data_IF_314458257245
#
_entry.id   IF_314458257245
#
_cell.length_a   1.000
_cell.length_b   1.000
_cell.length_c   1.000
_cell.angle_alpha   90.00
_cell.angle_beta   90.00
_cell.angle_gamma   90.00
#
_symmetry.space_group_name_H-M   'P 1'
#
loop_
_entity.id
_entity.type
_entity.pdbx_description
1 polymer ?
#
# COMPACT_ATOMS: atom_id res chain seq x y z
N UNK A 1 49.19 20.42 -63.89
CA UNK A 1 48.18 21.44 -65.05
C UNK A 1 47.39 20.67 -65.56
N UNK A 2 45.94 20.75 -65.17
CA UNK A 2 45.06 19.89 -65.79
C UNK A 2 45.35 18.57 -67.00
N UNK A 3 44.17 17.98 -67.19
CA UNK A 3 42.44 17.86 -66.99
C UNK A 3 42.08 16.82 -68.12
N UNK A 4 40.86 15.76 -67.58
CA UNK A 4 40.03 15.86 -68.27
C UNK A 4 39.53 14.08 -69.09
N UNK A 5 38.95 13.34 -67.82
CA UNK A 5 37.88 13.02 -68.78
C UNK A 5 37.81 12.08 -70.13
N UNK A 6 37.05 10.84 -70.18
CA UNK A 6 36.58 10.21 -70.63
C UNK A 6 37.30 8.48 -71.30
N UNK A 7 36.87 7.49 -70.75
CA UNK A 7 35.77 6.80 -71.59
C UNK A 7 35.98 5.41 -72.49
N UNK A 8 35.72 4.68 -72.06
CA UNK A 8 35.10 3.06 -73.55
C UNK A 8 36.31 2.29 -74.04
N UNK A 9 36.35 1.05 -72.97
CA UNK A 9 36.84 0.05 -73.31
C UNK A 9 35.99 -1.01 -72.64
N UNK A 10 34.77 -1.39 -72.25
CA UNK A 10 34.38 -2.59 -73.03
C UNK A 10 35.15 -3.88 -72.75
N UNK A 11 34.77 -4.70 -71.66
CA UNK A 11 35.10 -5.77 -71.35
C UNK A 11 33.90 -6.29 -71.06
N UNK A 12 33.13 -6.80 -71.98
CA UNK A 12 31.91 -7.32 -72.32
C UNK A 12 32.43 -9.35 -71.29
N UNK A 13 32.00 -9.62 -70.49
CA UNK A 13 32.47 -10.84 -69.69
C UNK A 13 31.14 -11.13 -69.53
N UNK A 14 29.89 -11.80 -70.26
CA UNK A 14 28.96 -12.32 -70.33
C UNK A 14 28.90 -13.59 -69.50
N UNK A 15 28.14 -12.99 -68.93
CA UNK A 15 27.88 -14.41 -68.17
C UNK A 15 26.58 -15.17 -67.69
N UNK A 16 25.90 -16.06 -68.55
CA UNK A 16 24.84 -16.11 -68.97
C UNK A 16 23.66 -17.04 -67.71
N UNK A 17 23.14 -16.07 -67.09
CA UNK A 17 21.09 -17.30 -66.59
C UNK A 17 21.73 -18.07 -65.92
N UNK A 18 21.78 -17.72 -64.27
CA UNK A 18 21.62 -18.53 -63.69
C UNK A 18 19.87 -18.60 -63.48
N UNK A 19 19.12 -18.78 -64.76
CA UNK A 19 17.93 -19.06 -64.39
C UNK A 19 17.66 -20.00 -63.94
N UNK A 20 17.46 -20.69 -62.34
CA UNK A 20 16.68 -21.93 -62.11
C UNK A 20 16.52 -21.51 -60.74
N UNK A 21 15.34 -21.70 -59.66
CA UNK A 21 14.46 -22.22 -58.73
C UNK A 21 14.89 -21.18 -57.61
N UNK A 22 14.14 -20.15 -57.55
CA UNK A 22 13.71 -19.69 -56.82
C UNK A 22 12.19 -18.88 -56.83
N UNK A 23 10.85 -19.27 -56.62
CA UNK A 23 10.02 -18.26 -57.05
C UNK A 23 10.15 -17.33 -56.24
N UNK A 24 9.71 -16.06 -56.58
CA UNK A 24 9.79 -14.64 -56.11
C UNK A 24 8.52 -14.75 -54.57
N UNK A 25 9.70 -14.73 -53.30
CA UNK A 25 9.19 -14.21 -52.21
C UNK A 25 7.95 -13.44 -52.53
N UNK A 26 7.92 -12.21 -53.01
CA UNK A 26 6.56 -11.35 -53.50
C UNK A 26 5.50 -12.28 -53.99
N UNK A 27 5.41 -13.65 -54.66
CA UNK A 27 4.15 -14.15 -54.56
C UNK A 27 3.98 -15.00 -53.71
N UNK A 28 4.86 -14.96 -52.48
CA UNK A 28 4.01 -15.86 -51.29
C UNK A 28 3.64 -14.98 -50.33
N UNK A 29 4.47 -13.96 -50.46
CA UNK A 29 3.37 -12.78 -49.48
C UNK A 29 2.56 -11.67 -49.49
N UNK A 30 1.77 -12.19 -51.41
CA UNK A 30 0.53 -11.37 -51.66
C UNK A 30 -0.57 -12.23 -51.19
N UNK A 31 -0.44 -13.35 -50.25
CA UNK A 31 -1.33 -14.30 -49.92
C UNK A 31 -1.71 -14.35 -48.42
N UNK A 32 -0.09 -13.54 -47.97
CA UNK A 32 -0.66 -13.11 -45.92
C UNK A 32 -1.71 -12.08 -46.31
N UNK A 33 -2.64 -12.12 -46.10
CA UNK A 33 -3.85 -11.26 -45.57
C UNK A 33 -3.08 -10.95 -44.56
N UNK A 34 -2.51 -9.20 -44.23
CA UNK A 34 -2.48 -8.99 -43.17
C UNK A 34 -3.49 -9.31 -42.29
N UNK A 35 -2.84 -9.72 -41.33
CA UNK A 35 -4.14 -10.45 -40.06
C UNK A 35 -4.89 -9.18 -39.36
N UNK A 36 -5.74 -9.04 -39.33
CA UNK A 36 -6.79 -7.95 -39.25
C UNK A 36 -5.82 -7.12 -37.99
N UNK A 37 -5.40 -5.51 -38.62
CA UNK A 37 -4.12 -4.96 -37.65
C UNK A 37 -5.31 -4.56 -36.49
N UNK A 38 -4.49 -4.78 -35.52
CA UNK A 38 -4.92 -4.35 -34.22
C UNK A 38 -5.02 -2.88 -34.40
N UNK A 39 -5.93 -2.13 -34.99
CA UNK A 39 -6.35 -0.56 -35.24
C UNK A 39 -6.89 -1.05 -33.69
N UNK A 40 -6.33 -0.45 -32.90
CA UNK A 40 -6.94 0.77 -31.70
C UNK A 40 -8.15 0.37 -31.86
N UNK A 41 -8.54 -0.61 -31.15
CA UNK A 41 -10.09 -1.02 -31.09
C UNK A 41 -10.58 -0.27 -30.00
N UNK A 42 -11.04 1.42 -30.70
CA UNK A 42 -11.60 2.07 -30.43
C UNK A 42 -12.41 2.39 -29.43
N UNK A 43 -12.20 2.07 -28.41
CA UNK A 43 -13.33 1.34 -27.31
C UNK A 43 -13.80 2.58 -27.15
N UNK A 44 -15.61 2.50 -27.35
CA UNK A 44 -16.84 3.60 -27.96
C UNK A 44 -16.25 4.89 -26.64
N UNK A 45 -16.34 5.86 -27.21
CA UNK A 45 -15.73 7.02 -26.58
C UNK A 45 -16.43 7.47 -25.25
N UNK A 46 -17.90 6.75 -25.01
CA UNK A 46 -18.87 6.48 -23.78
C UNK A 46 -18.32 5.96 -23.40
N UNK A 47 -17.94 4.81 -24.15
CA UNK A 47 -17.03 3.78 -22.62
C UNK A 47 -16.05 4.20 -22.05
N UNK A 48 -15.27 5.11 -22.93
CA UNK A 48 -13.53 5.40 -22.38
C UNK A 48 -14.52 6.48 -21.31
N UNK A 49 -15.02 7.38 -21.73
CA UNK A 49 -15.37 8.24 -20.83
C UNK A 49 -15.88 7.72 -19.28
N UNK A 50 -16.63 6.68 -19.53
CA UNK A 50 -17.75 5.91 -18.48
C UNK A 50 -16.09 5.38 -17.48
N UNK A 51 -15.17 4.96 -18.03
CA UNK A 51 -14.00 3.82 -17.63
C UNK A 51 -13.35 5.34 -16.81
N UNK A 52 -12.78 5.89 -17.38
CA UNK A 52 -12.13 7.26 -16.53
C UNK A 52 -13.05 7.70 -15.62
N UNK A 53 -14.27 7.73 -15.20
CA UNK A 53 -15.01 8.52 -14.67
C UNK A 53 -15.09 7.19 -13.36
N UNK A 54 -15.03 6.23 -14.01
CA UNK A 54 -15.02 4.66 -12.68
C UNK A 54 -13.37 4.63 -12.01
N UNK A 55 -12.24 5.10 -13.05
CA UNK A 55 -11.13 5.25 -12.07
C UNK A 55 -11.07 6.50 -11.25
N UNK A 56 -11.40 7.55 -11.76
CA UNK A 56 -11.77 9.35 -10.95
C UNK A 56 -12.30 8.35 -9.64
N UNK A 57 -13.10 7.88 -9.63
CA UNK A 57 -14.22 8.20 -8.45
C UNK A 57 -13.53 6.74 -7.14
N UNK A 58 -12.89 5.54 -8.03
CA UNK A 58 -12.37 4.50 -7.05
C UNK A 58 -11.14 5.60 -6.65
N UNK A 59 -10.23 6.61 -7.14
CA UNK A 59 -9.11 6.85 -6.77
C UNK A 59 -9.67 7.65 -5.65
N UNK A 60 -10.48 8.98 -6.24
CA UNK A 60 -11.54 9.57 -5.00
C UNK A 60 -11.46 8.81 -3.57
N UNK A 61 -12.33 8.11 -4.10
CA UNK A 61 -12.57 6.80 -2.92
C UNK A 61 -11.57 6.79 -2.08
N UNK A 62 -10.44 5.96 -2.60
CA UNK A 62 -9.23 5.25 -2.06
C UNK A 62 -8.59 6.85 -1.21
N UNK A 63 -9.05 7.98 -2.01
CA UNK A 63 -8.22 9.34 -1.34
C UNK A 63 -8.43 9.14 -0.05
N UNK A 64 -9.82 9.34 -0.02
CA UNK A 64 -10.90 9.91 0.78
C UNK A 64 -10.72 8.65 1.92
N UNK A 65 -10.76 7.41 2.23
CA UNK A 65 -10.46 6.26 2.92
C UNK A 65 -8.93 6.56 3.91
N UNK A 66 -7.96 6.97 2.82
CA UNK A 66 -6.95 7.17 3.09
C UNK A 66 -6.75 8.52 4.04
N UNK A 67 -7.23 9.45 3.85
CA UNK A 67 -7.52 10.84 4.34
C UNK A 67 -8.19 10.42 5.94
N UNK A 68 -9.30 9.86 5.81
CA UNK A 68 -9.76 9.70 7.31
C UNK A 68 -8.87 8.74 8.26
N UNK A 69 -8.50 8.01 7.31
CA UNK A 69 -7.71 6.82 8.27
C UNK A 69 -6.23 7.55 9.13
N UNK A 70 -5.78 8.31 8.19
CA UNK A 70 -4.89 9.71 8.37
C UNK A 70 -5.31 10.41 9.09
N UNK A 71 -5.81 11.18 9.22
CA UNK A 71 -6.78 11.80 10.41
C UNK A 71 -7.03 11.29 11.13
N UNK A 72 -8.04 10.65 11.71
CA UNK A 72 -8.10 9.18 12.84
C UNK A 72 -6.81 9.33 13.50
N UNK A 73 -5.82 8.28 12.69
CA UNK A 73 -4.54 8.69 13.23
C UNK A 73 -3.64 9.72 14.25
N UNK A 74 -4.16 10.46 13.21
CA UNK A 74 -3.59 12.03 13.59
C UNK A 74 -4.08 12.96 14.76
N UNK A 75 -5.53 12.72 14.84
CA UNK A 75 -6.32 12.76 16.35
C UNK A 75 -5.84 12.19 17.03
N UNK A 76 -5.60 10.85 17.03
CA UNK A 76 -5.51 9.78 17.97
C UNK A 76 -3.84 10.16 18.79
N UNK A 77 -2.66 10.73 17.80
CA UNK A 77 -2.09 11.39 18.18
C UNK A 77 -2.04 12.46 18.96
N UNK A 78 -2.47 13.38 18.53
CA UNK A 78 -2.70 14.63 19.56
C UNK A 78 -3.76 14.74 20.68
N UNK A 79 -4.01 13.84 21.32
CA UNK A 79 -4.86 13.84 22.23
C UNK A 79 -4.03 13.86 23.31
N UNK A 80 -2.60 13.17 23.29
CA UNK A 80 -1.57 12.96 24.30
C UNK A 80 -0.71 14.00 24.35
N UNK A 81 -0.67 14.96 23.36
CA UNK A 81 0.17 16.31 23.02
C UNK A 81 -0.17 17.16 24.20
N UNK A 82 0.27 16.86 25.42
CA UNK A 82 -0.33 17.43 26.96
C UNK A 82 0.96 17.04 28.29
N UNK A 83 0.54 16.89 29.16
CA UNK A 83 0.65 17.25 30.81
C UNK A 83 1.34 15.28 31.40
N UNK A 84 2.52 14.87 31.12
CA UNK A 84 3.20 14.01 31.15
C UNK A 84 2.56 13.50 32.50
N UNK A 85 2.55 13.84 33.33
CA UNK A 85 1.42 13.20 34.44
C UNK A 85 0.26 12.72 34.18
N UNK A 86 -0.45 13.26 33.67
CA UNK A 86 -1.80 12.51 33.27
C UNK A 86 -1.63 11.87 32.13
N UNK A 87 -0.56 11.50 31.45
CA UNK A 87 -0.01 10.70 30.19
C UNK A 87 -0.28 9.23 30.41
N UNK A 88 -0.08 8.47 31.63
CA UNK A 88 0.03 7.61 31.80
C UNK A 88 -1.63 7.02 31.85
N UNK A 89 -2.69 7.63 33.23
CA UNK A 89 -3.60 7.50 33.07
C UNK A 89 -4.84 7.15 31.96
N UNK A 90 -4.62 8.62 31.09
CA UNK A 90 -4.99 8.86 30.02
C UNK A 90 -4.85 7.54 28.80
N UNK A 91 -3.80 7.17 28.91
CA UNK A 91 -3.33 6.19 27.84
C UNK A 91 -4.08 5.34 28.47
N UNK A 92 -3.68 4.42 29.53
CA UNK A 92 -4.14 3.40 29.80
C UNK A 92 -6.10 3.27 29.72
N UNK A 93 -6.67 4.43 29.68
CA UNK A 93 -8.10 4.65 29.64
C UNK A 93 -8.45 4.40 28.22
N UNK A 94 -7.62 5.23 27.25
CA UNK A 94 -7.40 4.93 26.03
C UNK A 94 -7.57 3.72 25.05
N UNK A 95 -6.40 2.71 25.77
CA UNK A 95 -6.10 1.72 25.66
C UNK A 95 -7.07 0.62 25.95
N UNK A 96 -7.75 0.71 26.97
CA UNK A 96 -8.45 0.33 27.73
C UNK A 96 -9.93 0.10 27.05
N UNK A 97 -10.46 1.10 26.67
CA UNK A 97 -11.80 1.51 25.42
C UNK A 97 -11.92 0.97 24.66
N UNK A 98 -9.83 0.86 23.86
CA UNK A 98 -10.43 0.66 22.29
C UNK A 98 -9.87 -1.04 22.13
N UNK A 99 -9.02 -1.17 23.48
CA UNK A 99 -9.40 -2.71 23.59
C UNK A 99 -10.68 -3.67 23.73
N UNK A 100 -11.33 -3.08 24.68
CA UNK A 100 -12.07 -3.56 25.22
C UNK A 100 -13.63 -3.44 23.86
N UNK A 101 -13.51 -2.41 22.72
CA UNK A 101 -14.50 -2.15 21.91
C UNK A 101 -13.93 -3.44 20.73
N UNK A 102 -12.42 -3.57 20.90
CA UNK A 102 -12.22 -4.81 19.76
C UNK A 102 -12.42 -6.21 20.21
N UNK A 103 -11.82 -6.42 21.83
CA UNK A 103 -11.62 -7.79 22.35
C UNK A 103 -12.27 -7.37 23.33
N UNK A 104 -13.02 -8.14 23.25
CA UNK A 104 -13.89 -8.38 25.00
C UNK A 104 -13.57 -8.92 26.04
N UNK A 105 -12.45 -9.95 25.79
CA UNK A 105 -11.81 -10.76 26.63
C UNK A 105 -10.59 -10.32 27.19
N UNK A 106 -10.61 -8.89 26.54
CA UNK A 106 -9.62 -7.95 27.77
C UNK A 106 -9.80 -7.61 28.56
N UNK A 107 -11.51 -7.89 29.16
CA UNK A 107 -11.63 -6.94 30.53
C UNK A 107 -11.77 -7.52 31.70
N UNK A 108 -10.92 -9.30 31.65
CA UNK A 108 -10.48 -9.91 32.82
C UNK A 108 -9.09 -9.74 32.80
N UNK A 109 -8.52 -9.27 32.07
CA UNK A 109 -7.16 -8.94 31.83
C UNK A 109 -6.56 -7.38 32.98
N UNK A 110 -5.56 -7.56 33.86
CA UNK A 110 -4.98 -6.74 34.60
C UNK A 110 -3.60 -6.44 34.87
N UNK A 111 -3.57 -5.29 34.62
CA UNK A 111 -1.99 -4.87 35.09
C UNK A 111 -1.20 -5.49 33.98
N UNK A 112 -0.54 -6.37 34.61
CA UNK A 112 0.92 -7.32 33.52
C UNK A 112 0.36 -7.88 32.35
N UNK A 113 -0.88 -8.71 33.25
CA UNK A 113 -2.01 -9.95 32.08
C UNK A 113 -2.08 -8.87 30.67
N UNK A 114 -2.83 -7.52 31.01
CA UNK A 114 -2.83 -6.47 30.19
C UNK A 114 -2.15 -5.91 28.82
N UNK A 115 -1.11 -5.86 29.62
CA UNK A 115 0.03 -5.14 28.82
C UNK A 115 0.57 -6.27 27.87
N UNK A 116 0.94 -7.29 28.49
CA UNK A 116 1.25 -8.50 27.40
C UNK A 116 0.15 -8.64 26.51
N UNK A 117 -1.06 -9.02 26.77
CA UNK A 117 -2.17 -8.72 25.90
C UNK A 117 -2.00 -7.76 24.92
N UNK A 118 -1.72 -6.52 25.34
CA UNK A 118 -1.83 -5.11 24.46
C UNK A 118 -0.79 -5.09 23.67
N UNK A 119 0.56 -5.76 23.79
CA UNK A 119 2.20 -6.02 23.21
C UNK A 119 1.27 -7.02 22.47
N UNK A 120 0.79 -8.19 22.37
CA UNK A 120 0.70 -9.38 21.02
C UNK A 120 -0.33 -9.07 20.53
N UNK A 121 -1.21 -7.98 20.69
CA UNK A 121 -2.17 -7.83 19.51
C UNK A 121 -2.04 -6.36 18.82
N UNK A 122 -1.03 -6.10 19.52
CA UNK A 122 -0.64 -4.14 18.87
C UNK A 122 0.90 -4.21 18.27
N UNK A 123 2.00 -5.03 18.64
CA UNK A 123 3.25 -5.30 18.28
C UNK A 123 3.54 -3.95 18.93
N UNK A 124 3.48 -3.92 20.78
CA UNK A 124 4.21 -2.42 21.29
C UNK A 124 5.01 -2.97 22.51
N UNK A 125 5.88 -2.19 22.52
CA UNK A 125 6.62 -2.32 23.75
C UNK A 125 6.60 -2.08 25.28
N UNK A 126 4.95 -2.46 25.18
CA UNK A 126 4.58 -1.72 26.56
C UNK A 126 4.64 -2.75 27.55
N UNK A 127 5.21 -4.17 27.46
CA UNK A 127 5.88 -5.16 28.78
C UNK A 127 7.04 -4.39 29.43
N UNK A 128 7.68 -3.63 28.74
CA UNK A 128 9.14 -2.55 29.41
C UNK A 128 8.69 -2.30 30.43
N UNK A 129 7.33 -1.54 30.62
CA UNK A 129 6.99 -0.54 31.69
C UNK A 129 6.60 -0.89 32.44
N UNK A 130 6.37 -2.55 32.97
CA UNK A 130 5.45 -3.35 33.69
C UNK A 130 5.02 -3.23 34.79
N UNK A 131 7.21 -3.03 35.32
CA UNK A 131 7.56 -2.92 37.05
C UNK A 131 7.47 -1.85 37.08
N UNK A 132 7.17 -0.36 36.62
CA UNK A 132 7.10 1.10 37.08
C UNK A 132 5.43 1.36 36.73
N UNK A 133 4.55 0.58 35.58
CA UNK A 133 3.57 0.91 35.33
C UNK A 133 2.35 1.16 36.53
N UNK A 134 2.19 0.33 37.67
CA UNK A 134 1.33 0.15 38.80
C UNK A 134 2.09 1.61 39.39
N UNK A 135 3.47 2.39 39.61
CA UNK A 135 3.48 2.85 40.34
C UNK A 135 3.44 3.97 39.70
N UNK A 136 3.46 4.33 38.54
CA UNK A 136 2.52 5.34 37.86
C UNK A 136 1.38 5.34 37.82
N UNK A 137 0.33 4.70 37.70
CA UNK A 137 -1.31 4.88 38.01
C UNK A 137 -1.54 4.64 39.22
N UNK A 138 -1.50 3.84 40.38
CA UNK A 138 -1.76 4.06 41.76
C UNK A 138 -0.91 4.80 42.39
N UNK A 139 0.77 4.75 42.37
CA UNK A 139 1.75 5.70 42.80
C UNK A 139 1.70 7.56 42.29
N UNK A 140 2.09 8.26 43.31
CA UNK A 140 2.35 9.48 43.04
C UNK A 140 3.86 10.08 41.96
N UNK A 141 4.26 8.34 41.50
CA UNK A 141 5.30 8.29 40.92
C UNK A 141 5.16 8.69 39.14
N UNK A 142 5.68 9.98 38.59
CA UNK A 142 5.58 10.55 37.12
C UNK A 142 6.66 9.73 36.56
N UNK A 143 6.01 9.71 35.23
CA UNK A 143 7.19 9.11 33.99
C UNK A 143 8.06 10.11 33.89
N UNK A 144 9.59 9.87 33.57
CA UNK A 144 10.77 10.73 33.33
C UNK A 144 9.75 11.13 31.82
N UNK A 145 11.00 11.99 31.30
CA UNK A 145 10.70 13.04 29.52
C UNK A 145 10.97 11.79 28.98
N UNK A 146 12.05 10.70 29.29
CA UNK A 146 12.33 9.85 28.33
C UNK A 146 11.23 8.30 28.14
N UNK A 147 11.13 7.90 29.59
CA UNK A 147 9.40 6.99 29.43
C UNK A 147 8.58 7.78 28.85
N UNK A 148 8.05 8.54 29.20
CA UNK A 148 6.95 9.63 28.38
C UNK A 148 6.92 9.60 26.63
N UNK A 149 8.44 9.52 26.33
CA UNK A 149 8.45 9.64 24.94
C UNK A 149 8.59 8.19 24.36
N UNK A 150 9.20 7.25 24.91
CA UNK A 150 8.85 5.59 24.56
C UNK A 150 7.66 5.32 24.66
N UNK A 151 6.53 5.31 25.74
CA UNK A 151 5.25 5.25 25.77
C UNK A 151 4.02 5.88 24.76
N UNK A 152 4.90 7.37 24.05
CA UNK A 152 4.27 7.71 23.12
C UNK A 152 4.60 6.83 21.76
N UNK A 153 5.57 6.51 21.67
CA UNK A 153 6.35 5.99 20.72
C UNK A 153 5.38 4.32 20.56
N UNK A 154 5.53 3.94 21.24
CA UNK A 154 4.74 2.60 21.73
C UNK A 154 3.45 2.76 21.73
N UNK A 155 2.72 3.71 22.02
CA UNK A 155 1.21 3.64 21.85
C UNK A 155 1.29 4.25 20.57
N UNK A 156 1.83 5.38 19.66
CA UNK A 156 1.93 5.49 17.66
C UNK A 156 1.92 4.32 16.99
N UNK A 157 3.04 3.45 17.63
CA UNK A 157 3.09 1.82 16.91
C UNK A 157 1.85 1.16 17.32
N UNK A 158 1.28 0.75 18.56
CA UNK A 158 0.17 0.67 18.71
C UNK A 158 -1.31 1.31 17.80
N UNK A 159 -1.13 2.47 17.78
CA UNK A 159 -2.11 2.84 16.49
C UNK A 159 -1.78 2.49 15.30
N UNK A 160 -0.67 2.80 14.88
CA UNK A 160 -0.34 2.00 13.66
C UNK A 160 -1.06 0.81 13.11
N UNK A 161 -0.97 -0.14 14.05
CA UNK A 161 -1.18 -1.58 13.61
C UNK A 161 -2.50 -1.88 14.23
N UNK A 162 -3.49 -0.80 14.77
CA UNK A 162 -5.10 -0.72 15.11
C UNK A 162 -5.55 0.04 13.53
N UNK A 163 -5.00 0.83 13.60
CA UNK A 163 -5.73 1.44 11.90
C UNK A 163 -5.08 1.27 10.61
N UNK A 164 -4.16 1.18 10.44
CA UNK A 164 -3.49 0.09 9.20
C UNK A 164 -3.36 -1.35 8.96
N UNK A 165 -3.09 -1.64 10.28
CA UNK A 165 -3.50 -3.51 9.86
C UNK A 165 -4.92 -4.23 10.14
N UNK A 166 -6.10 -2.98 9.88
CA UNK A 166 -7.56 -3.78 9.46
C UNK A 166 -8.01 -3.09 8.06
N UNK A 167 -7.69 -4.10 7.28
CA UNK A 167 -9.38 -4.71 7.00
C UNK A 167 -9.39 -5.88 6.29
N UNK A 168 -8.64 -7.48 8.01
CA UNK A 168 -9.38 -8.32 7.87
C UNK A 168 -9.85 -9.27 8.81
N UNK A 169 -10.33 -8.60 10.11
CA UNK A 169 -10.82 -9.75 10.85
C UNK A 169 -12.54 -8.69 11.12
N UNK A 170 -12.83 -7.66 10.50
CA UNK A 170 -14.43 -7.43 10.51
C UNK A 170 -14.84 -8.96 9.51
N UNK A 171 -14.87 -9.26 8.86
CA UNK A 171 -15.31 -10.99 8.06
C UNK A 171 -15.75 -11.82 8.88
N UNK A 172 -14.80 -11.86 9.98
CA UNK A 172 -15.18 -13.52 10.48
C UNK A 172 -16.37 -13.02 11.80
N UNK A 173 -16.58 -11.67 11.93
CA UNK A 173 -17.66 -11.87 13.22
C UNK A 173 -19.11 -11.39 12.50
N UNK A 174 -19.23 -11.03 11.48
CA UNK A 174 -20.25 -10.85 10.37
C UNK A 174 -21.08 -12.68 10.53
N UNK A 175 -19.96 -13.72 10.39
CA UNK A 175 -20.42 -14.82 9.99
C UNK A 175 -20.55 -15.92 10.88
N UNK A 176 -20.81 -15.42 12.55
CA UNK A 176 -21.21 -15.68 14.10
C UNK A 176 -22.39 -14.95 14.34
N UNK A 177 -23.15 -14.27 13.86
CA UNK A 177 -24.56 -13.95 13.86
C UNK A 177 -25.57 -14.51 12.86
N UNK A 178 -25.61 -15.13 12.02
CA UNK A 178 -26.50 -15.71 11.22
C UNK A 178 -26.59 -17.09 11.35
N UNK A 179 -25.89 -17.56 12.26
CA UNK A 179 -26.77 -19.38 12.94
C UNK A 179 -27.33 -19.39 13.67
#
# INVERSE_FOLDING_TARGET
MSSGINASAALEVASPASDAITPPLSSLMRDIHPGPEIAEQSLDPRIQGLLWLLIGATLLWLIIRFTLMVLGYRRWCRQFDGDPQQLVPRLQEALRHEALQRWPEARQLHDEAWLAFVDRHGGSDFCQFTDQWSGWLYGNQSPTREQSARLEQAYRRWGRTVFLRQPLLATRRARRRQS
#
